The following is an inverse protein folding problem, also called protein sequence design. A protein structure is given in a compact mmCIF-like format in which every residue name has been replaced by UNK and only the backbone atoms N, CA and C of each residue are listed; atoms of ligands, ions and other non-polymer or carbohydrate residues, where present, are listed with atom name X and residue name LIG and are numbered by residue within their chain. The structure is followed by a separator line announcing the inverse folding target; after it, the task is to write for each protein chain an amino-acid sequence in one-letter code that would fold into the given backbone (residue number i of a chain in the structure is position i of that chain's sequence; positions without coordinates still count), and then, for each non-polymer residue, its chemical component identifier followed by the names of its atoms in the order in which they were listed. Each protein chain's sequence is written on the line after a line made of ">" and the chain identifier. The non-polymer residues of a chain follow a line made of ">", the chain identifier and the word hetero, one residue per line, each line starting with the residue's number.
data_IF_599949000684
#
_entry.id   IF_599949000684
#
_cell.length_a   1.000
_cell.length_b   1.000
_cell.length_c   1.000
_cell.angle_alpha   90.00
_cell.angle_beta   90.00
_cell.angle_gamma   90.00
#
_symmetry.space_group_name_H-M   'P 1'
#
loop_
_entity.id
_entity.type
_entity.pdbx_description
1 polymer ?
#
# COMPACT_ATOMS: atom_id res chain seq x y z
N UNK A 1 6.38 -8.49 -7.21
CA UNK A 1 6.58 -7.55 -7.09
C UNK A 1 7.20 -7.23 -6.94
N UNK A 2 7.90 -5.62 -7.36
CA UNK A 2 8.88 -4.42 -6.90
C UNK A 2 8.44 -3.60 -5.54
N UNK A 3 8.87 -3.56 -4.26
CA UNK A 3 8.50 -2.93 -3.53
C UNK A 3 9.94 -2.27 -2.64
N UNK A 4 9.77 -0.94 -2.39
CA UNK A 4 10.71 -0.22 -1.57
C UNK A 4 10.71 -0.83 -0.25
N UNK A 5 11.83 -0.80 0.22
CA UNK A 5 12.57 -0.72 1.62
C UNK A 5 13.59 -0.15 2.43
N UNK A 6 12.93 -0.12 3.52
CA UNK A 6 14.08 1.44 4.51
C UNK A 6 14.22 0.48 5.48
N UNK A 7 15.72 0.25 5.94
CA UNK A 7 16.47 0.18 6.99
C UNK A 7 17.31 1.18 7.30
N UNK A 8 17.67 0.93 8.81
CA UNK A 8 18.96 1.49 9.28
C UNK A 8 20.02 1.00 9.62
N UNK A 9 21.02 1.33 9.46
CA UNK A 9 22.13 0.32 10.13
C UNK A 9 23.55 0.86 10.50
N UNK A 10 24.16 0.85 11.82
CA UNK A 10 25.12 1.85 12.63
C UNK A 10 26.59 1.36 11.62
N UNK A 11 26.83 2.29 11.84
CA UNK A 11 28.45 2.13 11.78
C UNK A 11 29.07 0.94 12.25
N UNK A 12 30.03 -0.16 11.42
CA UNK A 12 30.27 -0.92 11.54
C UNK A 12 29.61 -1.97 11.61
N UNK A 13 28.29 -2.39 11.49
CA UNK A 13 27.71 -3.74 11.24
C UNK A 13 27.01 -3.20 10.16
N UNK A 14 27.10 -4.75 9.79
CA UNK A 14 26.62 -4.93 8.36
C UNK A 14 24.88 -5.68 8.34
N UNK A 15 24.52 -5.91 7.01
CA UNK A 15 23.19 -6.06 7.05
C UNK A 15 23.08 -7.00 5.85
N UNK A 16 21.92 -7.69 5.65
CA UNK A 16 21.87 -8.16 4.63
C UNK A 16 20.68 -8.04 3.88
N UNK A 17 21.13 -7.78 2.46
CA UNK A 17 19.91 -7.13 1.78
C UNK A 17 19.09 -8.54 0.51
N UNK A 18 17.89 -8.87 0.53
CA UNK A 18 18.12 -9.57 -0.52
C UNK A 18 16.98 -9.43 -1.21
N UNK A 19 17.39 -10.01 -2.89
CA UNK A 19 16.11 -9.71 -3.84
C UNK A 19 16.39 -8.18 -3.82
N UNK A 20 17.71 -7.81 -3.85
CA UNK A 20 17.65 -6.34 -3.99
C UNK A 20 17.42 -5.78 -5.71
N UNK A 21 16.63 -4.98 -6.04
CA UNK A 21 16.93 -4.26 -7.50
C UNK A 21 18.08 -3.83 -7.90
N UNK A 22 18.43 -4.02 -9.03
CA UNK A 22 20.29 -3.96 -9.61
C UNK A 22 19.72 -1.92 -9.18
N UNK A 23 21.08 -1.61 -8.83
CA UNK A 23 21.21 0.38 -8.97
C UNK A 23 19.69 0.84 -8.02
N UNK A 24 19.04 0.14 -7.28
CA UNK A 24 17.98 0.82 -6.48
C UNK A 24 18.49 1.42 -4.92
N UNK A 25 19.93 0.79 -4.71
CA UNK A 25 20.11 1.16 -3.46
C UNK A 25 20.45 2.31 -3.25
N UNK A 26 20.35 3.01 -2.20
CA UNK A 26 20.78 4.71 -1.51
C UNK A 26 20.84 4.71 -0.49
N UNK A 27 21.95 5.12 0.09
CA UNK A 27 22.48 5.36 1.16
C UNK A 27 22.75 6.62 2.00
N UNK A 28 22.27 7.00 3.14
CA UNK A 28 22.53 8.59 3.31
C UNK A 28 22.64 8.43 4.70
N UNK A 29 23.54 9.18 5.30
CA UNK A 29 23.60 9.63 6.81
C UNK A 29 22.30 9.78 7.33
N UNK A 30 22.46 9.15 8.71
CA UNK A 30 20.75 8.98 9.29
C UNK A 30 20.97 9.97 10.83
N UNK A 31 20.66 11.28 10.69
CA UNK A 31 20.94 12.05 12.58
C UNK A 31 19.49 11.45 13.22
N UNK A 32 20.26 11.34 14.33
CA UNK A 32 19.38 10.61 15.97
C UNK A 32 17.76 11.85 16.08
N UNK A 33 17.99 13.03 14.99
CA UNK A 33 16.45 13.58 14.86
C UNK A 33 15.63 13.25 13.57
N UNK A 34 16.72 11.97 12.84
CA UNK A 34 15.44 11.73 12.20
C UNK A 34 15.94 12.45 10.49
N UNK A 35 16.55 13.07 10.67
CA UNK A 35 17.13 14.22 9.35
C UNK A 35 17.73 13.16 8.69
N UNK A 36 17.84 13.23 7.18
CA UNK A 36 18.87 13.00 5.65
C UNK A 36 20.09 13.59 5.92
N UNK A 37 21.07 13.65 5.88
CA UNK A 37 22.20 14.01 5.97
C UNK A 37 22.78 13.67 4.39
N UNK A 38 24.67 13.83 4.10
CA UNK A 38 25.13 13.15 2.87
C UNK A 38 24.61 11.35 2.42
N UNK A 39 24.70 11.89 0.96
CA UNK A 39 24.30 10.82 0.47
C UNK A 39 26.01 9.81 -0.37
N UNK A 40 26.12 8.81 -0.03
CA UNK A 40 26.69 8.12 -0.03
C UNK A 40 26.76 6.97 -1.66
N UNK A 41 28.08 6.86 -2.13
CA UNK A 41 28.12 5.88 -3.77
C UNK A 41 28.06 4.36 -3.04
N UNK A 42 28.14 3.41 -3.92
CA UNK A 42 28.93 2.41 -4.26
C UNK A 42 30.17 1.76 -4.09
N UNK A 43 30.81 0.92 -3.77
CA UNK A 43 32.07 0.77 -4.35
C UNK A 43 32.33 -0.90 -4.11
N UNK A 44 33.49 -1.22 -4.25
CA UNK A 44 33.53 -2.80 -4.37
C UNK A 44 33.95 -2.98 -2.53
N UNK A 45 34.95 -1.90 -1.99
CA UNK A 45 34.67 -1.88 -0.55
C UNK A 45 34.41 -0.59 -0.09
N UNK A 46 34.08 -0.94 1.11
CA UNK A 46 33.26 0.65 1.89
C UNK A 46 34.94 1.05 2.62
N UNK A 47 34.40 2.07 2.41
CA UNK A 47 35.38 3.46 2.86
C UNK A 47 34.57 4.48 3.45
N UNK A 48 34.99 5.83 3.47
CA UNK A 48 35.17 7.01 4.67
C UNK A 48 33.45 7.82 3.37
N UNK A 49 33.61 7.50 2.38
CA UNK A 49 32.22 7.97 1.84
C UNK A 49 31.68 7.23 0.69
N UNK A 50 32.00 5.48 1.05
CA UNK A 50 31.20 4.99 -0.02
C UNK A 50 30.95 3.49 0.71
N UNK A 51 29.56 3.26 0.49
CA UNK A 51 29.60 1.61 1.21
C UNK A 51 29.88 0.57 -0.19
N UNK A 52 29.63 -0.43 0.55
CA UNK A 52 29.99 -1.88 -0.33
C UNK A 52 28.48 -2.38 -0.18
N UNK A 53 28.53 -3.13 -1.68
CA UNK A 53 27.30 -4.50 -1.22
C UNK A 53 27.77 -5.25 -2.29
N UNK A 54 27.73 -6.43 -1.73
CA UNK A 54 28.32 -7.58 -2.93
C UNK A 54 27.11 -8.46 -2.96
N UNK A 55 27.27 -9.28 -4.04
CA UNK A 55 26.83 -9.70 -5.37
C UNK A 55 25.55 -10.79 -4.22
N UNK A 56 25.98 -11.35 -3.02
CA UNK A 56 24.94 -11.84 -2.15
C UNK A 56 24.04 -11.19 -1.61
N UNK A 57 24.12 -9.58 -1.67
CA UNK A 57 23.48 -9.04 -0.59
C UNK A 57 23.99 -8.75 0.54
N UNK A 58 25.12 -8.65 0.98
CA UNK A 58 25.90 -8.13 2.09
C UNK A 58 26.22 -7.10 1.94
N UNK A 59 25.44 -5.68 2.79
CA UNK A 59 25.76 -4.66 2.73
C UNK A 59 27.11 -4.05 4.07
N UNK A 60 27.80 -3.75 3.54
CA UNK A 60 29.17 -3.05 4.86
C UNK A 60 28.67 -1.45 4.66
N UNK A 61 28.50 -0.61 5.57
CA UNK A 61 28.03 1.19 5.39
C UNK A 61 29.18 1.78 5.57
N UNK A 62 29.33 2.85 5.06
CA UNK A 62 30.86 3.64 4.87
C UNK A 62 31.02 3.75 6.40
N UNK A 63 32.74 4.38 6.50
CA UNK A 63 32.92 4.84 7.73
C UNK A 63 32.98 6.32 8.14
N UNK A 64 32.27 6.72 7.92
CA UNK A 64 32.42 8.31 7.47
C UNK A 64 32.31 9.01 9.50
N UNK A 65 33.29 10.14 9.19
CA UNK A 65 33.63 10.74 10.58
C UNK A 65 32.22 11.23 11.29
N UNK A 66 32.22 11.31 12.29
CA UNK A 66 30.73 11.72 13.08
C UNK A 66 29.23 11.53 12.38
N UNK A 67 29.30 9.93 11.68
CA UNK A 67 27.88 9.40 11.11
C UNK A 67 27.68 8.14 12.24
N UNK A 68 26.94 7.91 12.78
CA UNK A 68 26.76 6.95 13.63
C UNK A 68 25.87 6.18 12.78
N UNK A 69 24.92 6.11 12.19
CA UNK A 69 24.13 5.79 11.79
C UNK A 69 23.64 6.07 9.97
N UNK A 70 23.02 4.70 9.20
CA UNK A 70 22.73 4.92 7.75
C UNK A 70 21.67 4.77 7.57
N UNK A 71 20.63 5.32 7.07
CA UNK A 71 19.65 5.10 6.17
C UNK A 71 19.77 4.40 4.99
N UNK A 72 19.36 3.17 4.50
CA UNK A 72 19.70 2.16 3.23
C UNK A 72 18.12 1.78 2.67
N UNK A 73 17.94 2.43 1.82
CA UNK A 73 16.82 2.39 1.35
C UNK A 73 16.94 1.83 -0.66
N UNK A 74 16.24 0.84 -0.33
CA UNK A 74 16.22 -0.33 -1.64
C UNK A 74 14.75 -0.81 -2.20
N UNK A 75 15.05 -1.12 -3.27
CA UNK A 75 13.56 -1.82 -3.64
C UNK A 75 14.12 -3.39 -4.22
N UNK A 76 13.11 -4.31 -3.75
CA UNK A 76 13.16 -5.67 -3.80
C UNK A 76 12.12 -6.48 -4.21
N UNK A 77 12.59 -7.24 -5.04
CA UNK A 77 11.81 -8.24 -5.95
C UNK A 77 11.18 -9.03 -4.79
N UNK A 78 10.14 -9.49 -4.84
CA UNK A 78 9.12 -10.16 -3.68
C UNK A 78 8.17 -11.13 -4.82
N UNK A 79 8.00 -12.20 -4.38
CA UNK A 79 7.34 -13.07 -4.89
C UNK A 79 5.53 -13.64 -5.05
N UNK A 80 5.46 -12.70 -3.75
CA UNK A 80 4.19 -12.73 -3.31
C UNK A 80 3.90 -11.47 -2.77
N UNK A 81 2.75 -10.66 -2.84
CA UNK A 81 2.39 -9.32 -2.57
C UNK A 81 1.00 -9.01 -3.18
N UNK A 82 0.89 -7.84 -2.92
CA UNK A 82 -0.06 -7.00 -3.46
C UNK A 82 0.16 -5.55 -3.46
N UNK A 83 -0.06 -5.50 -5.03
CA UNK A 83 0.57 -3.51 -4.91
C UNK A 83 -1.14 -2.96 -5.69
N UNK A 84 -1.78 -1.77 -4.85
CA UNK A 84 -2.52 -0.98 -4.86
C UNK A 84 -1.88 0.27 -5.69
N UNK A 85 -2.18 0.58 -7.03
CA UNK A 85 -1.78 2.42 -7.42
C UNK A 85 -2.94 2.51 -7.85
N UNK A 86 -3.43 3.74 -7.43
CA UNK A 86 -3.92 4.92 -8.08
C UNK A 86 -3.16 5.76 -8.56
N UNK A 87 -3.94 5.96 -9.81
CA UNK A 87 -3.28 6.59 -11.01
C UNK A 87 -4.39 7.90 -11.39
N UNK A 88 -3.42 9.45 -11.52
CA UNK A 88 -4.31 10.47 -11.68
C UNK A 88 -3.82 10.55 -13.37
N UNK A 89 -3.44 9.67 -14.02
CA UNK A 89 -3.90 9.64 -15.60
C UNK A 89 -5.02 8.86 -15.95
N UNK A 90 -5.82 8.24 -15.18
CA UNK A 90 -6.79 7.30 -15.52
C UNK A 90 -8.21 7.73 -14.78
N UNK A 91 -9.41 8.30 -15.49
CA UNK A 91 -10.48 8.53 -15.38
C UNK A 91 -10.96 7.13 -14.30
N UNK A 92 -11.41 6.99 -13.59
CA UNK A 92 -12.31 5.88 -12.58
C UNK A 92 -13.15 5.75 -13.66
N UNK A 93 -13.45 4.48 -14.03
CA UNK A 93 -14.45 3.75 -14.73
C UNK A 93 -15.34 3.55 -13.29
N UNK A 94 -16.72 3.16 -14.29
CA UNK A 94 -18.26 2.99 -13.77
C UNK A 94 -18.12 1.26 -13.37
N UNK A 95 -18.52 1.07 -12.28
CA UNK A 95 -18.30 -0.04 -11.51
C UNK A 95 -19.51 -1.21 -11.23
N UNK A 96 -20.20 -2.11 -11.35
CA UNK A 96 -21.18 -2.54 -10.45
C UNK A 96 -20.68 -3.17 -9.24
N UNK A 97 -21.22 -2.40 -8.35
CA UNK A 97 -20.82 -2.56 -7.14
C UNK A 97 -22.17 -3.27 -6.06
N UNK A 98 -21.98 -4.42 -6.05
CA UNK A 98 -22.68 -5.43 -4.59
C UNK A 98 -22.26 -5.05 -3.35
N UNK A 99 -22.94 -4.75 -2.76
CA UNK A 99 -22.99 -4.79 -1.02
C UNK A 99 -23.75 -5.90 -1.01
N UNK A 100 -23.13 -6.96 -0.13
CA UNK A 100 -23.77 -7.57 1.25
C UNK A 100 -23.88 -7.31 2.68
N UNK A 101 -24.94 -6.78 3.11
CA UNK A 101 -25.05 -7.19 4.62
C UNK A 101 -26.36 -7.86 5.35
N UNK A 102 -25.83 -8.15 6.29
CA UNK A 102 -26.82 -8.62 7.57
C UNK A 102 -27.82 -7.35 8.62
N UNK A 103 -29.02 -7.72 8.23
CA UNK A 103 -29.79 -6.75 8.87
C UNK A 103 -30.88 -7.30 9.75
N UNK A 104 -31.22 -7.13 10.85
CA UNK A 104 -32.18 -7.17 11.63
C UNK A 104 -33.65 -6.98 11.25
N UNK A 105 -34.79 -8.39 11.40
CA UNK A 105 -36.00 -8.09 11.07
C UNK A 105 -36.75 -6.61 12.09
N UNK A 106 -36.98 -5.50 11.45
CA UNK A 106 -37.66 -4.24 12.97
C UNK A 106 -38.99 -4.70 13.62
N UNK A 107 -39.34 -6.44 13.29
CA UNK A 107 -40.72 -7.11 13.85
C UNK A 107 -40.28 -8.59 15.20
N UNK A 108 -38.58 -8.91 14.55
CA UNK A 108 -38.63 -10.04 15.14
C UNK A 108 -36.90 -9.67 15.35
N UNK A 109 -36.68 -9.34 16.24
CA UNK A 109 -35.30 -8.72 16.57
C UNK A 109 -33.93 -9.80 16.76
N UNK A 110 -34.51 -10.83 16.57
CA UNK A 110 -34.11 -12.11 16.89
C UNK A 110 -33.56 -12.87 15.30
N UNK A 111 -34.36 -12.50 14.38
CA UNK A 111 -33.71 -12.72 12.69
C UNK A 111 -33.11 -12.00 12.29
N UNK A 112 -32.03 -12.36 11.83
CA UNK A 112 -31.00 -11.93 10.85
C UNK A 112 -31.31 -12.07 9.31
N UNK A 113 -31.83 -10.95 8.47
CA UNK A 113 -31.54 -10.97 7.21
C UNK A 113 -30.80 -10.56 6.03
N UNK A 114 -30.47 -11.50 5.20
CA UNK A 114 -29.67 -11.02 4.01
C UNK A 114 -29.76 -9.48 3.28
N UNK A 115 -29.60 -8.24 3.44
CA UNK A 115 -29.59 -7.10 2.56
C UNK A 115 -28.68 -6.84 1.32
N UNK A 116 -28.94 -7.29 0.27
CA UNK A 116 -28.10 -6.68 -0.67
C UNK A 116 -28.17 -5.46 -1.58
N UNK A 117 -27.42 -4.30 -1.29
CA UNK A 117 -27.36 -3.40 -2.18
C UNK A 117 -26.63 -3.22 -3.43
N UNK A 118 -27.21 -3.31 -3.98
CA UNK A 118 -26.70 -3.45 -6.00
C UNK A 118 -26.52 -2.04 -6.39
N UNK A 119 -25.51 -1.64 -6.83
CA UNK A 119 -24.64 -0.15 -7.45
C UNK A 119 -24.59 -0.70 -8.67
N UNK A 120 -25.58 -0.29 -10.30
CA UNK A 120 -25.21 -1.36 -11.23
C UNK A 120 -24.22 -0.08 -11.88
N UNK A 121 -24.42 1.39 -11.82
CA UNK A 121 -23.39 2.30 -11.99
C UNK A 121 -22.50 2.93 -11.22
N UNK A 122 -21.26 2.45 -10.23
CA UNK A 122 -21.03 3.08 -9.87
C UNK A 122 -19.23 3.71 -10.11
N UNK A 123 -19.17 5.39 -9.89
CA UNK A 123 -18.12 5.80 -10.17
C UNK A 123 -17.38 5.52 -8.87
N UNK A 124 -15.92 4.91 -8.16
CA UNK A 124 -15.37 5.46 -7.27
C UNK A 124 -14.77 7.08 -7.42
N UNK A 125 -14.45 7.71 -6.60
CA UNK A 125 -13.90 8.89 -6.32
C UNK A 125 -12.47 8.80 -6.49
N UNK A 126 -11.63 9.30 -7.18
CA UNK A 126 -10.22 9.48 -7.26
C UNK A 126 -9.45 9.70 -5.87
N UNK A 127 -10.38 10.54 -4.97
CA UNK A 127 -9.79 10.98 -3.55
C UNK A 127 -10.17 9.69 -3.11
N UNK A 128 -8.67 9.66 -2.59
CA UNK A 128 -8.55 8.26 -1.24
C UNK A 128 -8.13 8.85 -0.27
N UNK A 129 -9.00 8.93 0.96
CA UNK A 129 -8.13 9.24 2.52
C UNK A 129 -8.04 8.00 3.17
N UNK A 130 -6.24 8.12 3.32
CA UNK A 130 -5.75 6.77 4.09
C UNK A 130 -5.56 7.60 5.47
N UNK A 131 -6.50 7.20 6.31
CA UNK A 131 -6.19 7.10 7.99
C UNK A 131 -4.65 6.41 8.29
N UNK A 132 -3.68 6.76 8.92
CA UNK A 132 -2.96 6.00 9.46
C UNK A 132 -2.81 5.74 10.94
N UNK A 133 -3.87 5.98 11.82
CA UNK A 133 -4.66 6.02 13.33
C UNK A 133 -4.27 4.12 12.98
N UNK A 134 -4.40 3.95 14.56
CA UNK A 134 -4.39 2.41 14.90
C UNK A 134 -5.86 1.90 14.69
N UNK A 135 -7.26 2.80 14.81
CA UNK A 135 -8.79 2.38 13.93
C UNK A 135 -8.78 2.96 12.97
N UNK A 136 -7.30 3.07 12.11
CA UNK A 136 -8.21 4.19 11.40
C UNK A 136 -9.14 3.10 10.07
N UNK A 137 -9.56 3.31 9.19
CA UNK A 137 -10.50 2.56 8.20
C UNK A 137 -10.22 3.12 6.49
N UNK A 138 -9.78 2.14 5.52
CA UNK A 138 -9.64 2.89 4.58
C UNK A 138 -11.48 3.24 3.57
N UNK A 139 -11.70 4.79 3.74
CA UNK A 139 -12.79 4.84 2.95
C UNK A 139 -12.47 4.94 1.55
N UNK A 140 -13.69 4.39 0.50
CA UNK A 140 -14.33 4.47 -0.51
C UNK A 140 -15.02 5.53 -0.90
N UNK A 141 -15.34 6.73 -1.25
CA UNK A 141 -16.41 7.40 -1.64
C UNK A 141 -16.58 7.56 -3.57
N UNK A 142 -17.56 7.78 -3.74
CA UNK A 142 -17.65 7.79 -4.91
C UNK A 142 -19.33 8.03 -5.58
N UNK A 143 -20.34 8.31 -6.67
CA UNK A 143 -20.94 8.80 -7.27
C UNK A 143 -21.95 7.49 -7.48
N UNK A 144 -23.16 7.72 -7.95
CA UNK A 144 -24.12 6.92 -8.81
C UNK A 144 -24.13 7.18 -9.95
N UNK A 145 -24.19 6.77 -10.90
CA UNK A 145 -24.16 7.41 -12.35
C UNK A 145 -25.83 6.24 -13.03
N UNK A 146 -26.26 7.87 -13.39
CA UNK A 146 -27.33 6.59 -14.41
C UNK A 146 -26.44 5.42 -15.95
N UNK A 147 -26.52 4.48 -15.72
CA UNK A 147 -26.16 3.33 -16.60
C UNK A 147 -27.41 3.71 -17.99
N UNK A 148 -27.51 4.59 -18.59
CA UNK A 148 -28.03 4.59 -19.99
C UNK A 148 -28.59 3.66 -20.85
N UNK A 149 -27.47 2.71 -20.46
CA UNK A 149 -27.23 1.25 -21.53
C UNK A 149 -28.25 0.33 -21.02
N UNK A 150 -29.01 0.39 -19.66
CA UNK A 150 -29.68 -0.56 -19.22
C UNK A 150 -31.05 -0.01 -18.84
N UNK A 151 -31.98 -1.06 -19.31
CA UNK A 151 -33.02 -0.42 -19.62
C UNK A 151 -34.26 0.13 -18.63
N UNK A 152 -33.63 -0.07 -17.22
CA UNK A 152 -34.69 0.45 -16.18
C UNK A 152 -33.70 1.49 -15.51
N UNK A 153 -32.47 2.02 -16.07
CA UNK A 153 -31.93 3.09 -15.68
C UNK A 153 -31.63 3.53 -13.90
N UNK A 154 -31.70 2.49 -13.32
CA UNK A 154 -31.86 2.45 -12.12
C UNK A 154 -30.69 2.93 -11.59
N UNK A 155 -30.82 3.55 -9.99
CA UNK A 155 -29.05 4.31 -9.57
C UNK A 155 -28.79 2.96 -8.32
N UNK A 156 -30.03 2.58 -8.13
CA UNK A 156 -29.72 1.63 -7.13
C UNK A 156 -30.40 0.03 -7.21
N UNK A 157 -30.77 -0.90 -6.54
CA UNK A 157 -31.14 -1.55 -5.94
C UNK A 157 -30.73 -2.05 -4.30
N UNK A 158 -32.13 -2.45 -3.84
CA UNK A 158 -31.96 -3.28 -2.96
C UNK A 158 -32.95 -4.32 -2.57
N UNK A 159 -32.17 -5.40 -2.27
CA UNK A 159 -32.79 -6.58 -2.00
C UNK A 159 -33.00 -7.15 -1.09
N UNK A 160 -34.21 -7.70 0.21
CA UNK A 160 -34.21 -8.32 1.37
C UNK A 160 -34.82 -9.52 0.90
N UNK A 161 -33.78 -10.58 2.07
CA UNK A 161 -34.13 -11.95 1.64
C UNK A 161 -33.98 -12.48 3.02
N UNK A 162 -34.76 -13.86 3.17
CA UNK A 162 -34.58 -14.24 3.96
C UNK A 162 -33.16 -14.61 4.01
N UNK A 163 -32.34 -15.22 4.73
CA UNK A 163 -31.39 -16.28 4.49
C UNK A 163 -31.81 -17.55 4.71
N UNK A 164 -31.44 -18.54 3.57
CA UNK A 164 -32.01 -19.57 3.31
C UNK A 164 -31.04 -20.75 3.82
N UNK A 165 -31.11 -20.94 5.03
CA UNK A 165 -30.60 -22.30 5.52
C UNK A 165 -29.98 -22.79 4.81
N UNK A 166 -28.38 -23.16 4.62
CA UNK A 166 -27.51 -24.22 3.76
C UNK A 166 -27.10 -24.96 4.95
#
# INVERSE_FOLDING_TARGET
>A
IVMPKIITVKKGEKATLKDVVEGSVKVNAFSANGSMGTAYTKNTAADVDKYALTEGGEFTPPTAEGVDTYIVKDDRSVGAGVSITNRADKFPQTVKLTLKALAVDPCHSDVLKGLYIVLPSFQVSPEVEISLTTDGQLAYSGSLQVDYCSADKALYHIYWADEDEE
#
